data_IF_972140008399
#
_entry.id   IF_972140008399
#
_cell.length_a   1.000
_cell.length_b   1.000
_cell.length_c   1.000
_cell.angle_alpha   90.00
_cell.angle_beta   90.00
_cell.angle_gamma   90.00
#
_symmetry.space_group_name_H-M   'P 1'
#
loop_
_entity.id
_entity.type
_entity.pdbx_description
1 polymer ?
#
# COMPACT_ATOMS: atom_id res chain seq x y z
N UNK A 1 12.53 1.08 12.37
CA UNK A 1 13.18 0.30 10.46
C UNK A 1 12.37 1.53 9.43
N UNK A 2 13.06 1.26 8.53
CA UNK A 2 12.36 2.61 7.20
C UNK A 2 11.82 1.68 6.50
N UNK A 3 10.32 2.05 5.73
CA UNK A 3 9.45 1.43 4.89
C UNK A 3 8.77 2.27 4.67
N UNK A 4 8.21 1.98 3.52
CA UNK A 4 6.81 3.16 2.80
C UNK A 4 5.46 2.37 2.66
N UNK A 5 4.57 3.44 2.85
CA UNK A 5 3.61 3.11 3.16
C UNK A 5 2.68 2.75 1.90
N UNK A 6 1.40 1.63 1.86
CA UNK A 6 0.70 1.51 0.63
C UNK A 6 -0.39 1.88 0.61
N UNK A 7 -0.95 2.77 0.37
CA UNK A 7 -2.62 3.34 -0.29
C UNK A 7 -3.07 2.90 -1.41
N UNK A 8 -4.09 1.81 -0.78
CA UNK A 8 -4.56 1.45 -2.15
C UNK A 8 -6.50 1.11 -1.53
N UNK A 9 -7.07 1.08 -2.82
CA UNK A 9 -8.25 0.44 -2.39
C UNK A 9 -8.60 -1.09 -2.28
N UNK A 10 -9.52 -1.46 -1.50
CA UNK A 10 -9.37 -2.57 -0.92
C UNK A 10 -10.41 -3.33 -1.59
N UNK A 11 -11.20 -2.79 -2.75
CA UNK A 11 -11.95 -3.49 -3.35
C UNK A 11 -12.93 -4.72 -2.65
N UNK A 12 -13.12 -5.37 -3.71
CA UNK A 12 -13.81 -6.85 -3.46
C UNK A 12 -12.93 -7.63 -1.95
N UNK A 13 -13.68 -7.55 -1.13
CA UNK A 13 -13.28 -8.41 0.11
C UNK A 13 -12.90 -9.96 0.42
N UNK A 14 -13.06 -10.23 -0.85
CA UNK A 14 -13.24 -11.94 -1.13
C UNK A 14 -11.87 -12.25 -0.52
N UNK A 15 -11.37 -12.57 0.67
CA UNK A 15 -9.74 -13.13 0.52
C UNK A 15 -9.17 -14.51 0.19
N UNK A 16 -9.58 -14.62 -1.10
CA UNK A 16 -9.54 -15.76 -2.56
C UNK A 16 -7.69 -16.09 -2.88
N UNK A 17 -7.01 -15.34 -2.00
CA UNK A 17 -5.38 -15.48 -2.64
C UNK A 17 -4.68 -15.61 -1.60
N UNK A 18 -3.22 -16.26 -1.60
CA UNK A 18 -2.18 -16.43 -0.11
C UNK A 18 -1.09 -16.07 -0.48
N UNK A 19 -0.75 -15.27 0.53
CA UNK A 19 0.62 -14.98 0.91
C UNK A 19 1.33 -15.87 1.70
N UNK A 20 2.49 -16.12 1.56
CA UNK A 20 3.23 -16.92 2.07
C UNK A 20 4.19 -16.29 3.01
N UNK A 21 4.29 -16.29 4.38
CA UNK A 21 5.48 -15.65 5.16
C UNK A 21 6.94 -16.52 5.16
N UNK A 22 7.76 -16.05 4.73
CA UNK A 22 9.40 -16.61 4.69
C UNK A 22 10.07 -16.07 5.48
N UNK A 23 10.82 -16.77 6.21
CA UNK A 23 11.97 -16.60 7.01
C UNK A 23 13.16 -16.07 5.86
N UNK A 24 13.39 -14.85 6.67
CA UNK A 24 14.42 -14.08 6.34
C UNK A 24 16.11 -15.00 6.01
N UNK A 25 16.15 -15.71 6.87
CA UNK A 25 17.74 -16.19 6.74
C UNK A 25 17.39 -17.71 6.37
N UNK A 26 16.36 -18.66 5.98
CA UNK A 26 15.92 -20.24 5.80
C UNK A 26 15.55 -20.07 4.20
N UNK A 27 14.71 -19.05 3.71
CA UNK A 27 13.55 -19.61 3.01
C UNK A 27 12.78 -20.38 3.21
N UNK A 28 12.71 -20.75 4.38
CA UNK A 28 11.79 -21.92 4.65
C UNK A 28 9.89 -20.70 4.86
N UNK A 29 8.92 -21.27 4.12
CA UNK A 29 7.56 -21.21 4.68
C UNK A 29 7.28 -21.10 5.97
N UNK A 30 6.99 -20.01 7.18
CA UNK A 30 6.97 -19.79 8.18
C UNK A 30 5.43 -19.95 8.70
N UNK A 31 5.01 -19.42 7.48
CA UNK A 31 3.16 -19.40 7.27
C UNK A 31 2.60 -18.79 6.33
N UNK A 32 1.13 -18.64 6.52
CA UNK A 32 -0.01 -17.89 5.43
C UNK A 32 -0.86 -17.31 5.71
N UNK A 33 -0.98 -16.22 4.78
CA UNK A 33 -2.11 -15.13 5.18
C UNK A 33 -3.81 -15.11 3.81
N UNK A 34 -4.88 -14.96 4.64
CA UNK A 34 -5.47 -14.95 3.29
C UNK A 34 -5.44 -13.56 2.87
N UNK A 35 -5.64 -13.39 1.41
CA UNK A 35 -5.54 -11.95 1.08
C UNK A 35 -6.38 -11.68 0.15
N UNK A 36 -6.85 -10.26 -0.41
CA UNK A 36 -7.87 -10.07 -1.18
C UNK A 36 -7.04 -9.97 -2.79
N UNK A 37 -8.06 -10.21 -3.31
CA UNK A 37 -7.49 -10.28 -5.07
C UNK A 37 -6.79 -9.11 -5.49
N UNK A 38 -7.47 -8.52 -4.91
CA UNK A 38 -6.85 -6.46 -5.02
C UNK A 38 -5.55 -6.26 -5.19
N UNK A 39 -5.47 -7.00 -3.49
CA UNK A 39 -3.90 -6.37 -2.47
C UNK A 39 -3.00 -7.65 -3.29
N UNK A 40 -3.32 -8.64 -3.50
CA UNK A 40 -2.10 -9.90 -4.63
C UNK A 40 -1.92 -8.98 -5.55
N UNK A 41 -2.80 -8.01 -6.72
CA UNK A 41 -2.41 -7.82 -7.68
C UNK A 41 -1.78 -6.49 -7.48
N UNK A 42 -1.66 -5.44 -6.73
CA UNK A 42 -1.48 -4.56 -6.13
C UNK A 42 0.41 -4.78 -5.90
N UNK A 43 0.52 -6.26 -4.57
CA UNK A 43 1.80 -6.56 -3.94
C UNK A 43 2.56 -7.08 -5.41
N UNK A 44 2.17 -8.09 -6.97
CA UNK A 44 2.61 -8.35 -7.65
C UNK A 44 3.30 -6.86 -8.67
N UNK A 45 2.46 -6.11 -9.19
CA UNK A 45 3.03 -4.59 -9.47
C UNK A 45 3.62 -3.97 -8.80
N UNK A 46 3.98 -3.88 -7.69
CA UNK A 46 5.12 -3.04 -6.97
C UNK A 46 6.22 -3.33 -6.79
N UNK A 47 6.44 -5.25 -6.73
CA UNK A 47 7.10 -5.93 -6.87
C UNK A 47 8.58 -5.23 -7.80
N UNK A 48 9.54 -5.68 -6.90
CA UNK A 48 11.02 -4.91 -8.17
C UNK A 48 11.92 -6.29 -8.58
N UNK A 49 12.37 -5.92 -9.37
CA UNK A 49 13.03 -7.44 -9.90
C UNK A 49 14.26 -7.33 -9.46
N UNK A 50 15.09 -6.57 -9.16
CA UNK A 50 16.42 -6.30 -8.50
C UNK A 50 16.22 -6.58 -7.00
N UNK A 51 15.11 -6.10 -6.67
CA UNK A 51 15.23 -5.71 -4.68
C UNK A 51 14.30 -6.02 -3.92
N UNK A 52 13.91 -6.57 -2.48
CA UNK A 52 13.72 -6.39 -1.69
C UNK A 52 12.85 -4.96 -1.53
N UNK A 53 11.63 -4.62 -1.20
CA UNK A 53 10.70 -3.73 -0.62
C UNK A 53 10.04 -3.90 0.49
N UNK A 54 10.48 -2.89 1.66
CA UNK A 54 9.75 -3.10 3.10
C UNK A 54 8.52 -1.98 2.76
N UNK A 55 7.34 -2.85 2.45
CA UNK A 55 5.99 -2.41 2.49
C UNK A 55 5.27 -2.33 3.79
N UNK A 56 4.66 -1.27 4.41
CA UNK A 56 3.47 -1.44 5.14
C UNK A 56 1.90 -1.12 5.07
N UNK A 57 1.16 -2.24 4.91
CA UNK A 57 0.07 -2.32 4.27
C UNK A 57 -1.14 -2.84 5.23
N UNK A 58 -1.96 -1.88 5.73
CA UNK A 58 -3.30 -2.25 6.68
C UNK A 58 -3.92 -3.73 6.66
N UNK A 59 -3.79 -4.65 5.54
CA UNK A 59 -4.57 -5.69 5.50
C UNK A 59 -3.66 -6.77 6.14
N UNK A 60 -2.16 -6.39 6.13
CA UNK A 60 -1.17 -7.36 6.24
C UNK A 60 -0.99 -6.89 7.77
N UNK A 61 -0.43 -5.25 7.88
CA UNK A 61 0.00 -5.43 9.33
C UNK A 61 -0.67 -4.67 10.68
N UNK A 62 -2.33 -5.01 10.35
CA UNK A 62 -3.19 -4.28 11.13
C UNK A 62 -3.88 -5.92 11.53
N UNK A 63 -4.41 -6.39 12.33
CA UNK A 63 -5.26 -7.35 12.77
C UNK A 63 -6.68 -7.27 12.26
N UNK A 64 -7.32 -7.44 11.31
CA UNK A 64 -8.61 -6.72 10.66
C UNK A 64 -9.69 -7.47 11.63
N UNK A 65 -9.36 -8.64 12.24
CA UNK A 65 -10.78 -9.63 12.89
C UNK A 65 -10.34 -8.82 14.37
N UNK A 66 -9.56 -7.98 15.41
CA UNK A 66 -9.52 -7.57 15.90
C UNK A 66 -9.85 -6.49 16.35
N UNK A 67 -11.08 -6.13 16.54
CA UNK A 67 -11.70 -4.49 16.86
C UNK A 67 -10.99 -3.51 17.79
N UNK A 68 -10.28 -3.62 18.44
CA UNK A 68 -9.72 -2.99 19.88
C UNK A 68 -8.76 -2.95 19.12
N UNK A 69 -7.80 -3.46 18.57
CA UNK A 69 -6.49 -3.61 17.77
C UNK A 69 -6.57 -2.47 17.03
N UNK A 70 -7.52 -2.68 15.80
CA UNK A 70 -7.50 -2.74 14.61
C UNK A 70 -8.23 -0.50 14.95
N UNK A 71 -8.72 -0.28 16.08
CA UNK A 71 -9.48 0.99 16.46
C UNK A 71 -7.87 1.81 16.73
N UNK A 72 -6.94 1.41 17.13
CA UNK A 72 -5.98 1.70 18.17
C UNK A 72 -5.01 1.79 16.68
N UNK A 73 -4.68 1.43 16.34
CA UNK A 73 -3.87 1.19 14.43
C UNK A 73 -4.50 2.05 13.48
N UNK A 74 -5.90 1.85 13.49
CA UNK A 74 -6.84 3.46 12.65
C UNK A 74 -6.36 4.75 13.13
N UNK A 75 -6.03 5.17 14.35
CA UNK A 75 -5.63 6.14 14.96
C UNK A 75 -4.32 6.63 14.85
N UNK A 76 -3.72 5.47 14.79
CA UNK A 76 -1.99 5.58 14.14
C UNK A 76 -1.64 6.32 13.31
N UNK A 77 -2.60 6.11 12.25
CA UNK A 77 -2.48 5.68 10.96
C UNK A 77 -1.41 7.44 10.40
N UNK A 78 -2.11 8.56 10.74
CA UNK A 78 -1.45 9.55 10.87
C UNK A 78 0.06 9.35 10.82
N UNK A 79 0.37 9.05 12.24
CA UNK A 79 1.68 8.88 12.57
C UNK A 79 2.53 7.88 11.68
N UNK A 80 1.66 6.57 11.06
CA UNK A 80 2.30 5.69 10.11
C UNK A 80 2.82 6.28 8.57
N UNK A 81 1.96 6.91 8.21
CA UNK A 81 1.86 7.66 6.68
C UNK A 81 2.71 8.72 7.44
N UNK A 82 3.03 9.61 7.91
CA UNK A 82 3.94 10.74 8.15
C UNK A 82 5.13 9.87 8.67
N UNK A 83 5.82 8.88 9.05
CA UNK A 83 6.73 8.70 8.99
C UNK A 83 7.34 7.61 7.95
N UNK A 84 6.68 7.20 6.95
CA UNK A 84 6.93 6.37 5.93
C UNK A 84 7.86 7.39 4.75
N UNK A 85 9.36 6.37 4.40
CA UNK A 85 9.68 7.23 3.21
C UNK A 85 9.01 7.93 2.29
N UNK A 86 7.77 7.32 2.06
CA UNK A 86 7.03 7.36 1.03
C UNK A 86 5.53 6.83 1.17
N UNK A 87 4.60 7.76 0.43
CA UNK A 87 3.27 7.00 0.14
C UNK A 87 3.30 6.53 -1.02
N UNK A 88 3.36 4.91 -1.43
CA UNK A 88 2.86 4.83 -2.49
C UNK A 88 0.87 4.42 -3.10
N UNK A 89 0.71 5.30 -3.43
CA UNK A 89 -0.80 5.60 -4.19
C UNK A 89 -1.31 4.12 -5.36
N UNK A 90 -1.71 3.04 -4.87
CA UNK A 90 -1.88 2.13 -5.96
C UNK A 90 -2.96 2.51 -6.87
N UNK A 91 -3.57 2.79 -7.54
CA UNK A 91 -4.79 3.05 -7.92
C UNK A 91 -5.55 2.16 -9.13
N UNK A 92 -4.89 0.68 -8.89
CA UNK A 92 -5.09 -0.42 -9.75
C UNK A 92 -3.72 -0.69 -11.39
N UNK A 93 -4.20 -1.04 -11.94
CA UNK A 93 -3.30 -1.59 -13.39
C UNK A 93 -3.86 -0.81 -14.15
N UNK A 94 -2.97 -0.51 -15.10
CA UNK A 94 -3.26 0.65 -16.45
C UNK A 94 -4.65 0.32 -17.27
N UNK A 95 -5.39 1.19 -17.27
CA UNK A 95 -6.45 1.23 -18.11
C UNK A 95 -6.20 1.96 -19.04
N UNK A 96 -7.27 2.30 -20.26
CA UNK A 96 -6.94 2.81 -21.67
C UNK A 96 -6.50 4.19 -21.44
N UNK A 97 -7.47 5.00 -20.28
CA UNK A 97 -7.45 6.22 -19.90
C UNK A 97 -6.76 6.71 -18.96
N UNK A 98 -5.67 5.45 -18.33
CA UNK A 98 -4.61 6.14 -17.34
C UNK A 98 -3.72 7.01 -18.02
N UNK A 99 -3.20 7.06 -18.96
CA UNK A 99 -1.97 7.93 -19.77
C UNK A 99 -2.82 9.47 -19.91
N UNK A 100 -4.19 9.76 -20.01
CA UNK A 100 -4.73 10.78 -19.99
C UNK A 100 -4.87 11.31 -18.69
N UNK A 101 -5.26 10.55 -17.83
CA UNK A 101 -5.28 11.01 -16.14
C UNK A 101 -3.74 11.40 -15.70
N UNK A 102 -2.91 10.75 -15.58
CA UNK A 102 -1.47 10.80 -15.15
C UNK A 102 -1.09 12.17 -15.95
N UNK A 103 -0.98 12.39 -17.57
CA UNK A 103 -1.27 13.23 -18.32
C UNK A 103 -1.57 14.56 -17.32
N UNK A 104 -3.09 14.99 -16.80
CA UNK A 104 -3.78 15.56 -16.47
C UNK A 104 -3.46 16.16 -14.98
N UNK A 105 -3.26 15.09 -14.58
CA UNK A 105 -2.02 15.10 -12.86
C UNK A 105 -0.89 16.01 -13.17
N UNK A 106 -0.34 16.13 -14.38
CA UNK A 106 0.95 16.54 -14.14
C UNK A 106 0.96 17.70 -14.99
N UNK A 107 -0.02 18.25 -15.93
CA UNK A 107 -0.48 19.13 -15.94
C UNK A 107 -0.82 20.31 -14.84
N UNK A 108 -1.96 19.67 -14.19
CA UNK A 108 -2.51 20.24 -13.36
C UNK A 108 -1.34 20.82 -11.83
N UNK A 109 -0.39 19.82 -12.01
CA UNK A 109 0.58 19.99 -10.66
C UNK A 109 1.86 21.16 -11.27
N UNK A 110 1.98 21.30 -13.18
CA UNK A 110 2.75 22.50 -13.20
C UNK A 110 2.37 23.94 -12.68
N UNK A 111 0.96 23.88 -12.93
CA UNK A 111 -0.09 25.21 -12.80
C UNK A 111 -0.61 25.25 -11.04
N UNK A 112 -0.49 24.53 -10.18
CA UNK A 112 -0.67 24.93 -8.96
C UNK A 112 0.22 25.65 -8.13
N UNK A 113 -0.18 26.98 -8.24
CA UNK A 113 0.52 27.66 -6.98
C UNK A 113 -0.13 27.28 -5.46
N UNK A 114 0.92 27.05 -4.94
CA UNK A 114 1.08 26.85 -3.62
C UNK A 114 1.28 28.37 -3.22
N UNK A 115 0.20 29.07 -2.36
CA UNK A 115 0.16 29.49 -1.48
C UNK A 115 0.11 29.29 -0.12
N UNK A 116 1.38 29.55 0.45
CA UNK A 116 1.79 29.48 1.59
C UNK A 116 0.79 30.63 3.13
N UNK A 117 -0.41 29.81 3.10
CA UNK A 117 -1.27 30.61 3.74
C UNK A 117 -1.12 30.22 5.26
N UNK A 118 -0.22 29.86 5.69
CA UNK A 118 0.47 29.90 7.24
C UNK A 118 -0.81 29.15 8.18
N UNK A 119 -1.76 28.57 7.55
CA UNK A 119 -3.07 27.83 8.55
C UNK A 119 -2.24 26.30 8.58
#
# INVERSE_FOLDING_TARGET
PAYEALSYAWGRLDRTHTAYVVGSDTQLVLGSLRITRGFDIALRNLRRTDTGRSLWADAICINQENVDERSIQVQRMEEIYKHALRVVVWLGPASGDSKIAFSALEWLGQHVEISDDGW
#
